data_IF_487372290801
#
_entry.id   IF_487372290801
#
_cell.length_a   1.000
_cell.length_b   1.000
_cell.length_c   1.000
_cell.angle_alpha   90.00
_cell.angle_beta   90.00
_cell.angle_gamma   90.00
#
_symmetry.space_group_name_H-M   'P 1'
#
loop_
_entity.id
_entity.type
_entity.pdbx_description
1 polymer ?
#
# COMPACT_ATOMS: atom_id res chain seq x y z
N UNK A 1 -15.81 -6.65 13.89
CA UNK A 1 -16.12 -5.71 12.94
C UNK A 1 -14.92 -5.86 12.11
N UNK A 2 -15.86 -5.58 11.06
CA UNK A 2 -15.00 -6.33 9.45
C UNK A 2 -14.05 -4.57 9.23
N UNK A 3 -12.81 -5.23 9.46
CA UNK A 3 -11.39 -4.04 9.34
C UNK A 3 -11.81 -3.90 7.48
N UNK A 4 -11.58 -2.73 7.07
CA UNK A 4 -11.45 -2.25 6.40
C UNK A 4 -9.93 -2.59 5.55
N UNK A 5 -10.03 -3.11 4.59
CA UNK A 5 -8.96 -3.61 3.91
C UNK A 5 -8.89 -2.87 2.32
N UNK A 6 -7.26 -1.80 2.22
CA UNK A 6 -7.17 -1.10 1.25
C UNK A 6 -6.66 -1.90 0.19
N UNK A 7 -7.09 -2.05 -1.06
CA UNK A 7 -6.68 -2.19 -2.27
C UNK A 7 -5.98 -1.51 -3.56
N UNK A 8 -4.87 -1.77 -3.35
CA UNK A 8 -3.93 -0.70 -4.54
C UNK A 8 -3.52 -1.58 -5.94
N UNK A 9 -3.83 -0.68 -7.03
CA UNK A 9 -3.33 -1.04 -8.47
C UNK A 9 -2.59 -0.28 -8.59
N UNK A 10 -1.50 -1.24 -8.73
CA UNK A 10 0.21 -0.70 -9.23
C UNK A 10 0.81 -1.03 -10.63
N UNK A 11 2.09 -0.85 -10.28
CA UNK A 11 2.93 -0.88 -11.71
C UNK A 11 2.94 0.22 -12.65
N UNK A 12 2.59 1.29 -12.38
CA UNK A 12 3.05 2.37 -13.61
C UNK A 12 3.77 3.59 -12.38
N UNK A 13 4.65 3.12 -12.04
CA UNK A 13 5.72 2.09 -12.41
C UNK A 13 5.93 1.24 -11.66
N UNK A 14 6.65 -0.06 -11.17
CA UNK A 14 6.62 -0.68 -10.24
C UNK A 14 7.45 0.34 -8.69
N UNK A 15 8.59 1.15 -9.12
CA UNK A 15 9.25 2.13 -8.19
C UNK A 15 8.05 2.70 -7.58
N UNK A 16 7.51 3.48 -8.54
CA UNK A 16 6.72 4.53 -7.90
C UNK A 16 5.53 3.63 -6.94
N UNK A 17 4.81 2.14 -7.47
CA UNK A 17 4.39 1.51 -6.38
C UNK A 17 5.03 1.01 -4.98
N UNK A 18 6.32 1.03 -5.08
CA UNK A 18 7.06 0.93 -4.03
C UNK A 18 7.20 1.78 -2.73
N UNK A 19 7.34 2.59 -3.75
CA UNK A 19 7.47 4.02 -3.04
C UNK A 19 6.37 4.57 -2.77
N UNK A 20 4.89 4.67 -3.16
CA UNK A 20 3.71 4.67 -2.53
C UNK A 20 4.14 4.09 -1.12
N UNK A 21 4.11 3.21 -1.39
CA UNK A 21 3.52 2.30 -0.17
C UNK A 21 4.64 2.73 1.28
N UNK A 22 5.54 3.22 1.12
CA UNK A 22 6.94 3.72 1.62
C UNK A 22 6.26 4.87 2.37
N UNK A 23 5.72 5.35 1.56
CA UNK A 23 5.17 6.87 2.00
C UNK A 23 3.84 6.78 3.02
N UNK A 24 3.02 5.23 2.68
CA UNK A 24 1.70 5.12 3.33
C UNK A 24 2.40 4.64 5.14
N UNK A 25 3.58 4.03 5.16
CA UNK A 25 4.01 3.49 5.89
C UNK A 25 4.50 4.59 6.74
N UNK A 26 5.35 5.58 6.29
CA UNK A 26 5.97 6.95 7.08
C UNK A 26 4.70 7.43 7.51
N UNK A 27 3.83 7.82 6.61
CA UNK A 27 3.04 8.81 7.12
C UNK A 27 1.76 7.94 8.14
N UNK A 28 1.43 6.92 8.67
CA UNK A 28 0.87 6.05 8.57
C UNK A 28 0.89 6.86 10.54
N UNK A 29 0.22 6.98 11.55
CA UNK A 29 0.26 7.54 12.58
C UNK A 29 0.33 6.08 13.53
N UNK A 30 1.43 5.23 13.56
CA UNK A 30 1.37 4.06 14.11
C UNK A 30 1.98 4.22 15.44
N UNK A 31 1.88 3.48 16.75
CA UNK A 31 2.71 3.22 17.77
C UNK A 31 3.52 1.67 17.37
N UNK A 32 2.75 0.67 16.59
CA UNK A 32 3.46 -0.69 16.81
C UNK A 32 2.59 -1.08 15.13
N UNK A 33 3.31 -2.56 14.47
CA UNK A 33 2.98 -2.71 13.21
C UNK A 33 1.23 -2.91 12.95
N UNK A 34 1.09 -3.08 13.70
CA UNK A 34 -0.76 -3.45 14.03
C UNK A 34 -1.43 -2.46 13.86
N UNK A 35 -0.70 -1.44 13.67
CA UNK A 35 -1.59 -0.07 13.90
C UNK A 35 -1.81 0.47 12.39
N UNK A 36 -1.09 0.20 11.40
CA UNK A 36 -0.52 0.21 10.14
C UNK A 36 -2.08 -0.18 9.26
N UNK A 37 -2.29 0.65 8.09
CA UNK A 37 -3.24 0.24 7.29
C UNK A 37 -3.18 -1.16 6.28
N UNK A 38 -3.94 -1.92 6.59
CA UNK A 38 -4.10 -3.32 6.44
C UNK A 38 -4.21 -3.02 4.55
N UNK A 39 -3.13 -3.70 3.85
CA UNK A 39 -3.17 -3.50 2.40
C UNK A 39 -3.06 -4.74 1.71
N UNK A 40 -3.39 -4.90 0.35
CA UNK A 40 -3.00 -5.57 -0.97
C UNK A 40 -2.90 -4.94 -1.82
N UNK A 41 -2.01 -4.92 -2.36
CA UNK A 41 -0.81 -4.37 -3.78
C UNK A 41 -0.96 -5.25 -4.47
N UNK A 42 -1.62 -4.75 -5.68
CA UNK A 42 -1.45 -5.47 -7.25
C UNK A 42 -0.69 -4.59 -8.34
N UNK A 43 0.54 -5.48 -7.83
CA UNK A 43 1.61 -4.30 -8.96
C UNK A 43 1.66 -5.49 -9.84
N UNK A 44 1.10 -4.40 -11.27
CA UNK A 44 0.78 -5.33 -12.45
C UNK A 44 1.96 -3.94 -13.52
N UNK A 45 2.94 -4.27 -14.12
CA UNK A 45 3.34 -3.18 -14.83
C UNK A 45 3.13 -3.25 -16.43
N UNK A 46 2.58 -4.95 -16.77
CA UNK A 46 2.02 -4.99 -18.14
C UNK A 46 0.82 -4.12 -18.14
N UNK A 47 -0.17 -3.71 -17.50
CA UNK A 47 -0.95 -2.63 -17.57
C UNK A 47 -0.90 -1.77 -18.89
N UNK A 48 -1.73 -1.82 -19.46
CA UNK A 48 -0.84 -0.78 -21.02
C UNK A 48 -1.27 0.58 -20.81
#
# INVERSE_FOLDING_TARGET
MLTKELGVIGGLGPMATAYFLELVVKMTDAKSDREHVPMIIFNHPAVP
#
